data_IF_464580782473
#
_entry.id   IF_464580782473
#
_cell.length_a   1.000
_cell.length_b   1.000
_cell.length_c   1.000
_cell.angle_alpha   90.00
_cell.angle_beta   90.00
_cell.angle_gamma   90.00
#
_symmetry.space_group_name_H-M   'P 1'
#
loop_
_entity.id
_entity.type
_entity.pdbx_description
1 polymer ?
#
# COMPACT_ATOMS: atom_id res chain seq x y z
N UNK A 1 22.88 20.83 -23.40
CA UNK A 1 23.50 21.00 -21.75
C UNK A 1 23.07 19.77 -20.97
N UNK A 2 22.00 18.73 -21.00
CA UNK A 2 21.73 17.66 -20.80
C UNK A 2 23.19 16.57 -20.62
N UNK A 3 23.74 16.57 -21.97
CA UNK A 3 24.89 15.76 -22.14
C UNK A 3 26.42 16.12 -20.91
N UNK A 4 26.53 17.67 -20.93
CA UNK A 4 26.89 18.30 -20.47
C UNK A 4 27.28 18.07 -18.79
N UNK A 5 26.27 17.57 -17.84
CA UNK A 5 25.42 17.62 -16.85
C UNK A 5 25.92 16.33 -16.77
N UNK A 6 25.31 14.91 -17.23
CA UNK A 6 25.95 13.88 -17.19
C UNK A 6 27.20 13.40 -17.50
N UNK A 7 28.20 14.11 -17.76
CA UNK A 7 29.49 13.84 -18.15
C UNK A 7 30.00 14.57 -16.75
N UNK A 8 29.58 15.17 -15.80
CA UNK A 8 30.27 15.61 -14.48
C UNK A 8 29.43 14.84 -13.48
N UNK A 9 28.45 14.00 -13.49
CA UNK A 9 27.91 12.96 -12.54
C UNK A 9 29.24 12.07 -12.32
N UNK A 10 29.90 11.97 -10.57
CA UNK A 10 30.72 10.71 -9.99
C UNK A 10 32.08 11.61 -10.71
N UNK A 11 32.08 12.81 -10.85
CA UNK A 11 33.27 13.46 -10.82
C UNK A 11 33.69 14.58 -10.11
N UNK A 12 34.81 14.55 -9.25
CA UNK A 12 35.53 15.21 -7.99
C UNK A 12 35.68 17.05 -8.53
N UNK A 13 34.19 17.74 -7.82
CA UNK A 13 34.83 19.18 -8.29
C UNK A 13 36.03 20.00 -7.83
N UNK A 14 36.61 19.12 -7.52
CA UNK A 14 38.34 19.62 -7.21
C UNK A 14 38.08 20.24 -5.67
N UNK A 15 36.89 20.92 -4.93
CA UNK A 15 36.98 21.70 -3.81
C UNK A 15 37.34 21.41 -2.35
N UNK A 16 37.65 20.24 -2.57
CA UNK A 16 37.97 19.24 -1.22
C UNK A 16 39.83 19.31 -0.96
N UNK A 17 40.11 19.08 -2.71
CA UNK A 17 41.20 19.29 -2.82
C UNK A 17 42.16 20.39 -3.09
N UNK A 18 41.05 21.17 -2.93
CA UNK A 18 41.84 22.60 -3.16
C UNK A 18 41.73 23.15 -1.64
N UNK A 19 41.47 22.80 -0.87
CA UNK A 19 40.83 23.56 0.97
C UNK A 19 42.54 23.31 1.49
N UNK A 20 42.81 24.20 1.82
CA UNK A 20 44.04 24.07 3.05
C UNK A 20 44.39 22.42 4.11
N UNK A 21 45.51 22.35 3.98
CA UNK A 21 45.40 21.29 4.57
C UNK A 21 44.79 20.32 6.20
N UNK A 22 44.82 21.35 7.13
CA UNK A 22 43.98 21.78 7.89
C UNK A 22 42.77 21.34 7.65
N UNK A 23 41.87 22.18 7.24
CA UNK A 23 40.97 22.00 6.60
C UNK A 23 40.21 20.97 6.16
N UNK A 24 41.20 20.24 5.21
CA UNK A 24 40.46 19.04 5.04
C UNK A 24 40.68 17.89 5.87
N UNK A 25 42.12 18.30 7.18
CA UNK A 25 42.13 17.14 7.92
C UNK A 25 40.84 17.23 9.27
N UNK A 26 39.98 18.54 9.17
CA UNK A 26 38.28 18.64 9.65
C UNK A 26 37.70 18.02 8.87
N UNK A 27 37.35 17.96 7.74
CA UNK A 27 36.39 16.98 6.85
C UNK A 27 36.47 16.01 6.97
N UNK A 28 37.63 15.28 6.82
CA UNK A 28 38.09 13.87 6.86
C UNK A 28 37.32 13.71 8.29
N UNK A 29 37.81 14.36 9.36
CA UNK A 29 37.43 13.69 10.77
C UNK A 29 36.01 13.51 11.11
N UNK A 30 35.00 14.94 10.45
CA UNK A 30 33.45 14.80 9.89
C UNK A 30 32.96 13.65 9.14
N UNK A 31 33.83 13.58 8.49
CA UNK A 31 33.79 12.08 7.75
C UNK A 31 33.46 10.47 8.31
N UNK A 32 34.29 10.39 9.13
CA UNK A 32 34.52 9.26 10.09
C UNK A 32 33.51 9.49 11.41
N UNK A 33 33.16 10.68 11.96
CA UNK A 33 31.56 10.84 12.56
C UNK A 33 30.77 10.48 11.98
N UNK A 34 30.27 11.29 10.76
CA UNK A 34 29.40 10.77 9.79
C UNK A 34 29.00 9.12 9.76
N UNK A 35 30.53 8.48 9.75
CA UNK A 35 30.45 6.88 9.30
C UNK A 35 29.46 6.36 11.09
N UNK A 36 30.13 7.12 11.86
CA UNK A 36 29.68 6.60 13.24
C UNK A 36 27.92 6.78 13.34
N UNK A 37 27.71 7.63 12.95
CA UNK A 37 26.52 8.13 12.92
C UNK A 37 25.38 7.18 12.11
N UNK A 38 25.97 6.89 10.79
CA UNK A 38 25.70 5.98 9.85
C UNK A 38 25.24 4.63 10.54
N UNK A 39 25.83 4.22 11.34
CA UNK A 39 26.20 2.79 11.87
C UNK A 39 24.72 2.44 13.16
N UNK A 40 24.38 3.82 13.65
CA UNK A 40 23.61 3.76 15.06
C UNK A 40 22.48 4.26 14.16
N UNK A 41 22.21 5.05 12.97
CA UNK A 41 20.95 5.15 12.26
C UNK A 41 20.81 3.94 12.13
N UNK A 42 21.71 3.09 11.19
CA UNK A 42 21.24 1.66 10.82
C UNK A 42 20.85 1.33 11.75
N UNK A 43 21.18 0.74 13.14
CA UNK A 43 20.64 0.28 14.00
C UNK A 43 19.37 0.80 14.79
N UNK A 44 18.91 1.69 14.70
CA UNK A 44 17.72 2.40 14.95
C UNK A 44 16.88 2.39 13.53
N UNK A 45 17.12 2.14 12.28
CA UNK A 45 16.02 1.49 11.35
C UNK A 45 15.75 0.24 11.32
N UNK A 46 16.68 -0.82 11.94
CA UNK A 46 17.16 -2.16 12.10
C UNK A 46 15.79 -2.56 13.53
N UNK A 47 16.01 -1.85 14.47
CA UNK A 47 15.11 -2.13 15.37
C UNK A 47 13.60 -1.44 15.48
N UNK A 48 13.01 -0.39 14.85
CA UNK A 48 12.31 0.00 14.12
C UNK A 48 11.54 -0.58 12.88
N UNK A 49 12.01 -1.11 12.40
CA UNK A 49 11.59 -2.45 11.68
C UNK A 49 11.12 -3.77 12.24
N UNK A 50 12.01 -3.80 13.37
CA UNK A 50 11.42 -5.16 14.28
C UNK A 50 10.92 -4.93 15.51
N UNK A 51 10.15 -3.40 15.51
CA UNK A 51 8.64 -3.24 16.42
C UNK A 51 7.75 -3.26 15.77
N UNK A 52 7.76 -2.39 14.40
CA UNK A 52 6.63 -2.58 13.06
C UNK A 52 5.89 -3.89 12.44
N UNK A 53 7.35 -4.84 12.94
CA UNK A 53 7.29 -6.55 12.48
C UNK A 53 6.17 -6.80 13.64
N UNK A 54 6.37 -6.93 15.28
CA UNK A 54 5.77 -6.85 16.21
C UNK A 54 4.23 -6.57 16.19
N UNK A 55 4.00 -5.47 16.13
CA UNK A 55 3.05 -4.67 15.95
C UNK A 55 1.99 -5.10 14.83
N UNK A 56 2.73 -5.51 13.52
CA UNK A 56 2.02 -6.08 12.68
C UNK A 56 1.00 -7.35 13.31
N UNK A 57 1.90 -8.08 13.83
CA UNK A 57 1.42 -9.72 14.33
C UNK A 57 0.33 -9.04 15.44
N UNK A 58 0.08 -7.96 16.22
CA UNK A 58 -0.86 -7.41 17.09
C UNK A 58 -1.87 -6.74 16.57
N UNK A 59 -1.76 -6.04 15.36
CA UNK A 59 -2.96 -5.85 14.07
C UNK A 59 -3.59 -7.24 13.73
N UNK A 60 -3.14 -8.28 13.10
CA UNK A 60 -3.57 -9.14 12.84
C UNK A 60 -4.96 -9.18 13.06
N UNK A 61 -5.37 -9.76 14.58
CA UNK A 61 -6.30 -10.51 14.65
C UNK A 61 -8.11 -8.94 14.51
N UNK A 62 -7.29 -8.03 14.51
CA UNK A 62 -8.48 -7.06 14.07
C UNK A 62 -8.72 -6.76 12.92
N UNK A 63 -7.50 -6.23 11.72
CA UNK A 63 -7.81 -6.70 10.60
C UNK A 63 -8.63 -8.06 9.97
N UNK A 64 -8.48 -9.08 10.39
CA UNK A 64 -9.39 -10.57 10.53
C UNK A 64 -10.63 -9.93 10.83
N UNK A 65 -10.81 -9.86 12.05
CA UNK A 65 -12.41 -9.00 12.44
C UNK A 65 -12.70 -7.53 11.84
N UNK A 66 -12.16 -6.73 10.99
CA UNK A 66 -12.61 -5.93 10.33
C UNK A 66 -13.03 -6.58 8.66
N UNK A 67 -11.82 -7.27 8.19
CA UNK A 67 -12.87 -8.51 7.26
C UNK A 67 -14.13 -9.08 7.04
N UNK A 68 -14.12 -9.82 8.36
CA UNK A 68 -15.45 -10.70 8.35
C UNK A 68 -16.27 -9.57 8.39
N UNK A 69 -16.31 -8.53 9.02
CA UNK A 69 -17.61 -7.42 9.37
C UNK A 69 -17.96 -6.74 8.08
N UNK A 70 -17.07 -6.62 6.68
CA UNK A 70 -16.84 -5.85 5.69
C UNK A 70 -17.66 -6.94 4.85
N UNK A 71 -17.48 -8.26 4.89
CA UNK A 71 -17.78 -9.05 4.33
C UNK A 71 -19.46 -9.58 4.53
N UNK A 72 -19.70 -9.36 5.99
CA UNK A 72 -20.83 -9.39 6.69
C UNK A 72 -21.11 -10.83 7.00
N UNK A 73 -20.17 -11.36 7.17
CA UNK A 73 -19.50 -12.76 7.90
C UNK A 73 -20.15 -12.80 8.98
N UNK A 74 -20.09 -11.88 9.41
CA UNK A 74 -20.29 -11.94 11.39
C UNK A 74 -20.73 -10.04 11.35
N UNK A 75 -21.61 -9.87 12.82
CA UNK A 75 -22.52 -8.50 12.87
C UNK A 75 -21.10 -8.14 13.61
N UNK A 76 -20.84 -6.43 14.16
CA UNK A 76 -19.84 -5.84 15.12
C UNK A 76 -20.85 -6.39 16.34
N UNK A 77 -19.99 -6.36 17.63
CA UNK A 77 -20.57 -6.58 18.87
C UNK A 77 -21.12 -5.05 19.52
N UNK A 78 -22.49 -4.86 20.35
CA UNK A 78 -22.77 -3.98 20.68
C UNK A 78 -21.21 -2.95 21.58
N UNK A 79 -20.59 -3.43 22.21
CA UNK A 79 -19.40 -2.85 22.13
C UNK A 79 -18.18 -2.47 21.23
N UNK A 80 -18.22 -3.29 20.40
CA UNK A 80 -17.68 -2.28 19.20
C UNK A 80 -18.02 -1.29 18.59
N UNK A 81 -19.79 -1.36 18.73
CA UNK A 81 -20.22 -0.02 17.80
C UNK A 81 -20.01 0.97 18.99
N UNK A 82 -20.67 0.79 20.42
CA UNK A 82 -20.51 1.87 21.07
C UNK A 82 -19.30 2.89 21.47
N UNK A 83 -17.90 1.88 21.01
CA UNK A 83 -16.14 2.64 20.79
C UNK A 83 -16.51 3.05 19.72
N UNK A 84 -17.17 2.91 18.60
CA UNK A 84 -16.88 3.51 17.12
C UNK A 84 -18.15 4.85 17.32
N UNK A 85 -18.93 4.70 18.41
CA UNK A 85 -19.74 6.29 18.55
C UNK A 85 -19.48 6.97 19.54
N UNK A 86 -18.79 6.69 20.26
CA UNK A 86 -17.71 7.28 21.30
C UNK A 86 -16.94 7.88 20.29
N UNK A 87 -16.03 7.59 19.55
CA UNK A 87 -14.90 8.62 18.64
C UNK A 87 -15.68 9.74 17.69
N UNK A 88 -16.96 10.16 17.70
CA UNK A 88 -17.78 10.32 16.44
C UNK A 88 -18.43 11.42 17.28
N UNK A 89 -17.79 11.59 18.72
CA UNK A 89 -19.09 12.98 19.57
C UNK A 89 -17.36 14.10 19.34
N UNK A 90 -18.61 15.23 18.98
CA UNK A 90 -17.41 16.46 18.72
C UNK A 90 -16.47 16.46 19.81
N UNK A 91 -15.46 17.04 20.63
CA UNK A 91 -14.86 17.45 21.57
C UNK A 91 -15.49 18.55 21.58
N UNK A 92 -16.54 18.50 23.11
CA UNK A 92 -16.81 19.61 23.70
C UNK A 92 -16.05 20.35 24.58
N UNK A 93 -14.96 20.86 24.08
CA UNK A 93 -14.17 21.61 25.04
C UNK A 93 -14.51 23.21 24.53
N UNK A 94 -15.59 23.78 23.84
CA UNK A 94 -16.00 25.08 23.73
C UNK A 94 -17.43 25.29 24.48
N UNK A 95 -17.36 25.89 25.68
CA UNK A 95 -18.41 26.14 26.51
C UNK A 95 -18.59 27.48 25.96
N UNK A 96 -19.53 27.43 25.19
CA UNK A 96 -20.38 28.79 24.88
C UNK A 96 -22.24 28.12 24.48
N UNK A 97 -22.69 28.70 26.15
CA UNK A 97 -24.17 28.39 26.03
C UNK A 97 -25.02 29.66 24.99
N UNK A 98 -25.24 29.23 24.25
CA UNK A 98 -26.55 29.76 23.53
C UNK A 98 -27.27 29.01 23.60
N UNK A 99 -28.54 29.65 24.76
CA UNK A 99 -29.43 29.09 24.64
C UNK A 99 -30.68 29.76 23.45
N UNK A 100 -30.85 28.40 22.19
CA UNK A 100 -31.41 28.99 21.35
C UNK A 100 -32.83 28.05 21.15
N UNK A 101 -33.77 28.65 21.82
CA UNK A 101 -35.26 27.60 21.59
C UNK A 101 -34.98 27.75 19.76
N UNK A 102 -35.08 26.13 19.59
CA UNK A 102 -35.54 25.73 18.35
C UNK A 102 -34.98 24.74 17.89
N UNK A 103 -34.66 23.10 18.64
CA UNK A 103 -34.25 22.08 18.65
C UNK A 103 -34.54 20.95 18.12
N UNK A 104 -34.83 20.39 17.27
CA UNK A 104 -34.88 19.14 16.75
C UNK A 104 -33.31 18.77 17.45
N UNK A 105 -33.22 18.39 19.06
CA UNK A 105 -32.04 17.34 19.48
C UNK A 105 -32.72 16.43 19.33
N UNK A 106 -32.51 15.40 18.25
CA UNK A 106 -32.90 13.61 18.03
C UNK A 106 -31.83 13.53 18.88
N UNK A 107 -31.83 12.93 19.98
CA UNK A 107 -31.13 11.93 20.70
C UNK A 107 -31.02 10.75 19.66
N UNK A 108 -29.32 10.67 19.11
CA UNK A 108 -29.27 9.83 18.35
C UNK A 108 -29.16 8.36 19.51
N UNK A 109 -30.71 7.61 18.92
CA UNK A 109 -30.44 5.99 19.66
C UNK A 109 -29.35 5.76 19.19
N UNK A 110 -28.51 5.30 20.28
CA UNK A 110 -26.99 4.25 20.08
C UNK A 110 -27.27 3.15 19.53
N UNK A 111 -26.91 2.65 18.15
CA UNK A 111 -27.17 1.89 17.25
C UNK A 111 -26.48 0.49 17.79
N UNK A 112 -25.91 0.25 19.05
CA UNK A 112 -24.94 -0.54 20.31
C UNK A 112 -26.68 -1.53 20.21
N UNK A 113 -27.22 -1.13 20.06
CA UNK A 113 -28.20 -1.58 21.01
C UNK A 113 -29.86 -2.14 19.51
N UNK A 114 -29.45 -1.35 18.59
CA UNK A 114 -30.07 -2.14 17.48
C UNK A 114 -30.33 -3.63 17.04
N UNK A 115 -31.18 -4.22 16.89
CA UNK A 115 -31.34 -5.40 16.38
C UNK A 115 -31.47 -5.10 14.71
N UNK A 116 -30.63 -6.11 14.02
CA UNK A 116 -30.29 -6.19 13.13
C UNK A 116 -31.59 -6.90 12.41
N UNK A 117 -32.34 -6.69 11.22
CA UNK A 117 -33.64 -6.98 10.13
C UNK A 117 -32.68 -8.12 9.41
N UNK A 118 -33.48 -9.20 9.49
CA UNK A 118 -33.55 -10.70 8.88
C UNK A 118 -32.84 -10.12 7.38
N UNK A 119 -33.46 -8.94 6.65
CA UNK A 119 -33.22 -8.59 4.97
C UNK A 119 -32.71 -7.46 4.89
N UNK A 120 -31.82 -6.85 6.09
CA UNK A 120 -30.87 -6.10 6.06
C UNK A 120 -29.69 -6.70 5.00
N UNK A 121 -28.73 -5.65 4.53
CA UNK A 121 -27.63 -5.98 3.73
C UNK A 121 -26.55 -6.58 4.10
N UNK A 122 -26.12 -7.47 3.64
CA UNK A 122 -25.01 -7.61 4.65
C UNK A 122 -23.54 -7.69 4.21
N UNK A 123 -22.80 -6.85 5.32
CA UNK A 123 -21.75 -6.81 5.17
C UNK A 123 -21.72 -5.05 4.39
N UNK A 124 -21.12 -4.43 4.18
CA UNK A 124 -20.50 -3.24 3.60
C UNK A 124 -19.60 -2.79 2.29
N UNK A 125 -20.86 -2.74 1.04
CA UNK A 125 -20.73 -3.17 -0.18
C UNK A 125 -19.98 -2.33 -0.51
N UNK A 126 -18.65 -2.36 -1.75
CA UNK A 126 -17.65 -1.70 -2.19
C UNK A 126 -16.84 -0.97 -1.16
N UNK A 127 -16.53 -1.53 -0.08
CA UNK A 127 -15.87 -0.72 1.46
C UNK A 127 -14.07 -0.22 0.57
N UNK A 128 -13.63 -1.00 0.02
CA UNK A 128 -12.51 -0.63 -0.34
C UNK A 128 -12.33 0.07 -1.49
N UNK A 129 -13.23 -0.24 -2.44
CA UNK A 129 -12.79 0.76 -3.14
C UNK A 129 -13.47 2.59 -3.06
N UNK A 130 -14.28 2.45 -2.06
CA UNK A 130 -14.95 3.62 -1.16
C UNK A 130 -13.57 4.59 -0.80
N UNK A 131 -12.95 3.59 0.16
CA UNK A 131 -11.64 4.00 1.19
C UNK A 131 -10.83 4.71 -0.12
N UNK A 132 -10.37 3.56 -1.02
CA UNK A 132 -9.35 4.02 -1.49
C UNK A 132 -9.71 5.27 -2.61
N UNK A 133 -10.93 5.60 -2.99
CA UNK A 133 -11.31 7.16 -3.45
C UNK A 133 -11.44 8.09 -2.35
N UNK A 134 -11.89 8.18 -1.38
CA UNK A 134 -11.62 8.94 -0.26
C UNK A 134 -10.52 9.18 -0.05
N UNK A 135 -9.59 8.71 -0.14
CA UNK A 135 -7.98 9.10 0.07
C UNK A 135 -7.59 10.14 -1.84
N UNK A 136 -7.16 11.26 -1.15
CA UNK A 136 -7.05 12.41 -2.72
C UNK A 136 -6.00 11.53 -3.47
N UNK A 137 -4.27 11.18 -3.01
CA UNK A 137 -3.68 10.69 -4.40
C UNK A 137 -4.20 9.32 -5.00
N UNK A 138 -5.04 8.33 -4.10
CA UNK A 138 -5.23 7.54 -4.62
C UNK A 138 -6.91 7.59 -5.79
N UNK A 139 -7.56 8.49 -5.16
CA UNK A 139 -8.82 8.42 -5.88
C UNK A 139 -7.97 9.49 -7.61
N UNK A 140 -7.08 10.11 -7.85
CA UNK A 140 -6.58 10.54 -8.83
C UNK A 140 -5.83 9.54 -9.94
N UNK A 141 -5.70 8.66 -9.43
CA UNK A 141 -5.08 7.40 -10.20
C UNK A 141 -6.02 6.15 -10.46
N UNK A 142 -6.93 6.18 -9.78
CA UNK A 142 -8.45 5.21 -10.10
C UNK A 142 -8.89 5.97 -11.40
N UNK A 143 -9.44 5.10 -12.27
CA UNK A 143 -9.80 5.18 -13.62
C UNK A 143 -11.35 4.85 -13.37
N UNK A 144 -12.52 5.28 -13.62
CA UNK A 144 -13.57 4.27 -14.06
C UNK A 144 -13.69 2.77 -14.58
N UNK A 145 -12.51 2.79 -15.55
CA UNK A 145 -12.32 1.28 -16.02
C UNK A 145 -11.89 0.66 -14.29
N UNK A 146 -11.12 0.90 -13.73
CA UNK A 146 -10.26 0.18 -12.49
C UNK A 146 -11.76 0.44 -11.36
N UNK A 147 -12.28 1.04 -11.33
CA UNK A 147 -13.53 0.95 -10.50
C UNK A 147 -14.71 -0.79 -10.74
N UNK A 148 -14.49 -1.10 -11.62
CA UNK A 148 -15.00 -2.39 -12.11
C UNK A 148 -14.52 -3.35 -11.31
N UNK A 149 -13.00 -3.41 -11.57
CA UNK A 149 -11.96 -4.64 -10.66
C UNK A 149 -12.09 -4.28 -9.26
N UNK A 150 -11.73 -2.84 -9.02
CA UNK A 150 -11.72 -2.70 -7.47
C UNK A 150 -13.41 -2.77 -6.47
N UNK A 151 -14.14 -3.11 -7.17
CA UNK A 151 -15.19 -3.38 -6.58
C UNK A 151 -15.28 -4.95 -5.93
N UNK A 152 -14.90 -5.64 -6.57
CA UNK A 152 -14.39 -7.10 -6.33
C UNK A 152 -13.26 -6.89 -4.83
N UNK A 153 -12.21 -6.05 -4.69
CA UNK A 153 -11.55 -5.77 -3.73
C UNK A 153 -11.90 -6.21 -2.28
N UNK A 154 -11.72 -7.53 -1.57
CA UNK A 154 -12.76 -7.76 -0.47
C UNK A 154 -11.37 -7.40 0.98
N UNK A 155 -10.20 -7.14 0.80
CA UNK A 155 -9.40 -7.42 1.87
C UNK A 155 -8.15 -6.65 1.33
N UNK A 156 -7.02 -5.47 2.03
CA UNK A 156 -5.75 -5.15 1.85
C UNK A 156 -5.19 -5.56 3.00
N UNK A 157 -3.99 -6.22 2.66
CA UNK A 157 -2.64 -6.71 4.06
C UNK A 157 -1.98 -5.93 3.75
N UNK A 158 -1.07 -5.57 4.91
CA UNK A 158 0.92 -5.20 5.05
C UNK A 158 1.27 -6.44 5.69
N UNK A 159 2.18 -7.13 4.87
CA UNK A 159 3.13 -8.00 5.45
C UNK A 159 4.69 -7.94 5.16
N UNK A 160 5.25 -7.91 6.82
CA UNK A 160 6.79 -7.89 6.26
C UNK A 160 7.18 -9.13 5.82
N UNK A 161 8.34 -9.13 5.29
CA UNK A 161 9.06 -10.39 5.10
C UNK A 161 9.88 -10.22 6.28
N UNK A 162 9.65 -11.85 6.67
CA UNK A 162 10.90 -12.29 7.89
C UNK A 162 11.80 -12.88 7.56
N UNK A 163 12.71 -12.83 8.50
CA UNK A 163 14.28 -12.99 8.59
C UNK A 163 13.46 -14.83 8.35
N UNK A 164 14.23 -15.53 7.27
CA UNK A 164 14.24 -16.92 7.33
C UNK A 164 13.56 -17.93 9.02
N UNK A 165 12.22 -18.08 8.83
CA UNK A 165 11.81 -18.43 9.94
C UNK A 165 12.47 -19.20 11.48
N UNK A 166 12.85 -18.99 12.46
CA UNK A 166 12.31 -19.16 13.44
C UNK A 166 11.17 -20.44 13.68
N UNK A 167 10.18 -19.85 12.93
CA UNK A 167 8.88 -21.28 13.05
C UNK A 167 8.72 -21.43 11.75
N UNK A 168 8.69 -23.38 11.59
CA UNK A 168 8.72 -23.37 10.03
C UNK A 168 7.13 -23.85 9.79
N UNK A 169 6.27 -22.92 9.92
CA UNK A 169 5.31 -22.73 9.04
C UNK A 169 5.27 -21.85 7.93
N UNK A 170 6.38 -21.97 6.65
CA UNK A 170 6.43 -21.18 5.75
C UNK A 170 5.08 -21.38 4.30
N UNK A 171 4.19 -20.80 5.03
CA UNK A 171 3.08 -20.75 3.27
C UNK A 171 4.34 -20.04 2.03
N UNK A 172 5.02 -21.09 1.42
CA UNK A 172 5.75 -21.25 0.13
C UNK A 172 4.48 -21.12 -1.26
N UNK A 173 4.17 -19.98 -1.37
CA UNK A 173 3.82 -19.55 -2.64
C UNK A 173 4.20 -18.86 -3.78
N UNK A 174 5.68 -19.04 -4.20
CA UNK A 174 6.54 -17.71 -5.16
C UNK A 174 6.94 -18.83 -5.53
N UNK A 175 6.88 -18.99 -7.44
CA UNK A 175 7.75 -19.94 -8.03
C UNK A 175 7.95 -18.25 -8.90
N UNK A 176 9.57 -17.88 -8.32
CA UNK A 176 10.58 -16.99 -8.68
C UNK A 176 11.63 -17.24 -7.61
N UNK A 177 12.63 -17.48 -8.08
CA UNK A 177 13.67 -16.71 -7.31
C UNK A 177 13.81 -17.11 -5.72
N UNK A 178 14.22 -18.15 -5.12
CA UNK A 178 14.83 -18.44 -3.91
C UNK A 178 15.95 -18.21 -3.80
N UNK A 179 15.76 -17.20 -2.65
CA UNK A 179 17.41 -16.59 -2.53
C UNK A 179 18.36 -17.32 -1.80
N UNK A 180 19.36 -17.09 -2.32
CA UNK A 180 20.59 -18.13 -1.38
C UNK A 180 20.55 -18.46 -0.21
N UNK A 181 20.29 -19.47 0.15
CA UNK A 181 20.84 -19.82 1.88
C UNK A 181 21.55 -19.02 2.30
N UNK A 182 21.43 -17.77 3.55
CA UNK A 182 21.97 -17.11 4.30
C UNK A 182 21.53 -15.51 4.09
N UNK A 183 20.80 -15.00 3.09
CA UNK A 183 20.47 -13.64 2.56
C UNK A 183 19.25 -13.54 3.14
N UNK A 184 19.00 -12.70 4.23
CA UNK A 184 17.74 -12.61 4.75
C UNK A 184 17.45 -11.07 3.81
N UNK A 185 16.55 -11.03 2.75
CA UNK A 185 16.12 -10.00 2.22
C UNK A 185 14.88 -9.27 2.83
N UNK A 186 15.51 -8.29 3.12
CA UNK A 186 14.15 -7.16 4.40
C UNK A 186 13.82 -6.68 2.92
N UNK A 187 12.12 -6.91 3.72
CA UNK A 187 10.90 -6.17 3.17
C UNK A 187 9.75 -6.02 3.49
N UNK A 188 8.74 -5.53 2.67
CA UNK A 188 7.40 -5.51 3.02
C UNK A 188 6.66 -6.15 1.35
N UNK A 189 5.33 -6.57 2.46
CA UNK A 189 4.50 -7.10 0.64
C UNK A 189 2.79 -6.34 1.16
N UNK A 190 2.13 -5.90 0.03
CA UNK A 190 0.97 -5.54 0.16
C UNK A 190 0.11 -6.39 -0.77
N UNK A 191 -0.79 -7.03 -0.18
CA UNK A 191 -2.34 -8.23 -0.94
C UNK A 191 -3.52 -7.79 -0.70
N UNK A 192 -3.55 -7.80 -1.86
CA UNK A 192 -4.89 -7.33 -2.44
C UNK A 192 -5.75 -8.45 -2.57
N UNK A 193 -6.62 -8.68 -1.55
CA UNK A 193 -7.90 -10.19 -1.48
C UNK A 193 -8.68 -9.40 -2.85
N UNK A 194 -9.28 -10.60 -3.71
CA UNK A 194 -9.95 -10.03 -4.77
C UNK A 194 -11.27 -11.53 -4.20
N UNK A 195 -12.54 -10.99 -4.38
CA UNK A 195 -13.82 -11.71 -4.44
C UNK A 195 -13.85 -12.59 -5.76
N UNK A 196 -13.22 -13.94 -6.18
CA UNK A 196 -12.60 -14.16 -7.31
C UNK A 196 -14.38 -15.42 -7.71
N UNK A 197 -14.73 -15.05 -7.17
CA UNK A 197 -16.25 -15.89 -7.72
C UNK A 197 -17.26 -15.09 -8.77
N UNK A 198 -16.91 -13.58 -8.16
CA UNK A 198 -17.50 -12.53 -8.68
C UNK A 198 -16.44 -11.58 -9.85
N UNK A 199 -15.28 -12.17 -9.54
CA UNK A 199 -14.52 -10.80 -10.34
C UNK A 199 -14.48 -11.41 -12.40
N UNK A 200 -15.24 -10.44 -12.96
CA UNK A 200 -15.13 -11.15 -13.89
C UNK A 200 -13.84 -10.54 -14.75
N UNK A 201 -12.98 -9.36 -14.19
CA UNK A 201 -11.39 -8.74 -15.11
C UNK A 201 -10.21 -10.21 -15.01
N UNK A 202 -10.34 -10.57 -13.91
CA UNK A 202 -9.01 -11.71 -13.37
C UNK A 202 -9.45 -12.53 -12.81
N UNK A 203 -8.53 -13.93 -12.87
CA UNK A 203 -8.89 -15.29 -12.07
C UNK A 203 -8.05 -14.98 -10.52
N UNK A 204 -7.07 -14.31 -10.65
CA UNK A 204 -6.30 -14.15 -9.22
C UNK A 204 -7.41 -14.12 -7.77
N UNK A 205 -7.09 -14.79 -6.87
CA UNK A 205 -7.83 -14.65 -5.72
C UNK A 205 -7.06 -13.44 -5.09
N UNK A 206 -5.66 -13.06 -5.14
CA UNK A 206 -4.57 -12.54 -4.68
C UNK A 206 -3.97 -11.54 -5.75
N UNK A 207 -3.62 -10.71 -5.35
CA UNK A 207 -2.43 -9.95 -6.08
C UNK A 207 -1.68 -9.30 -5.13
N UNK A 208 -0.20 -10.21 -5.33
CA UNK A 208 0.76 -9.48 -4.19
C UNK A 208 1.86 -8.56 -4.82
N UNK A 209 1.95 -7.04 -4.25
CA UNK A 209 3.45 -6.31 -4.53
C UNK A 209 4.05 -6.41 -3.09
N UNK A 210 5.29 -6.89 -3.65
CA UNK A 210 6.49 -7.17 -2.79
C UNK A 210 7.33 -5.94 -3.00
N UNK A 211 7.69 -5.39 -2.09
CA UNK A 211 9.18 -4.36 -2.13
C UNK A 211 10.34 -4.82 -1.30
N UNK A 212 11.48 -5.07 -1.47
CA UNK A 212 12.69 -5.11 -1.22
C UNK A 212 13.79 -4.00 -0.69
N UNK A 213 14.51 -4.21 0.39
CA UNK A 213 14.94 -3.18 0.86
C UNK A 213 16.38 -4.16 0.49
N UNK A 214 17.58 -2.78 0.17
CA UNK A 214 18.72 -2.69 -0.29
C UNK A 214 19.50 -3.71 0.78
N UNK A 215 20.31 -4.56 1.18
CA UNK A 215 21.28 -5.45 2.23
C UNK A 215 21.95 -3.75 2.88
N UNK A 216 22.43 -2.78 2.09
CA UNK A 216 23.24 -1.81 2.99
C UNK A 216 22.40 -0.54 2.80
N UNK A 217 22.12 0.04 4.36
CA UNK A 217 21.24 0.90 4.41
C UNK A 217 22.44 2.56 3.88
N UNK A 218 21.01 3.33 3.57
CA UNK A 218 22.11 4.43 2.74
C UNK A 218 22.58 5.20 2.88
N UNK A 219 23.27 6.39 2.45
CA UNK A 219 24.33 7.45 3.18
C UNK A 219 23.73 8.26 4.70
N UNK A 220 22.19 8.48 4.51
CA UNK A 220 21.43 8.75 5.72
C UNK A 220 21.26 7.88 6.99
N UNK A 221 21.89 6.04 6.96
CA UNK A 221 21.55 5.24 7.29
C UNK A 221 19.65 4.46 7.66
N UNK A 222 18.85 5.23 6.08
CA UNK A 222 18.06 4.70 6.21
C UNK A 222 17.71 3.21 5.05
N UNK A 223 16.70 2.91 5.65
CA UNK A 223 16.53 1.59 4.73
C UNK A 223 16.33 2.41 3.13
N UNK A 224 16.90 1.75 2.21
CA UNK A 224 16.74 2.10 0.94
C UNK A 224 15.89 0.55 -0.16
N UNK A 225 15.19 1.20 -1.04
CA UNK A 225 14.72 0.41 -1.81
C UNK A 225 15.18 -0.01 -3.18
N UNK A 226 15.11 -1.51 -3.01
CA UNK A 226 16.20 -2.01 -4.19
C UNK A 226 15.41 -2.27 -5.14
N UNK A 227 14.24 -3.29 -5.13
CA UNK A 227 13.49 -3.84 -6.08
C UNK A 227 11.79 -4.18 -5.93
N UNK A 228 11.11 -4.11 -7.31
CA UNK A 228 10.26 -4.90 -6.96
C UNK A 228 9.24 -5.81 -7.48
N UNK A 229 8.64 -7.14 -7.34
CA UNK A 229 7.93 -7.81 -7.90
C UNK A 229 5.95 -7.79 -7.75
N UNK A 230 5.50 -8.37 -8.77
CA UNK A 230 4.36 -8.44 -8.28
C UNK A 230 3.85 -9.27 -9.36
N UNK A 231 2.57 -10.28 -8.31
CA UNK A 231 1.89 -11.39 -9.26
C UNK A 231 1.45 -11.20 -10.63
N UNK A 232 1.57 -11.47 -11.37
CA UNK A 232 1.01 -11.74 -13.17
C UNK A 232 -0.19 -11.45 -13.00
N UNK A 233 -0.82 -10.82 -13.09
CA UNK A 233 -2.77 -10.68 -13.53
C UNK A 233 -3.15 -11.46 -14.64
N UNK A 234 -3.59 -12.74 -14.16
CA UNK A 234 -4.33 -13.80 -14.92
C UNK A 234 -6.06 -13.19 -15.68
N UNK A 235 -5.44 -12.16 -16.71
CA UNK A 235 -7.10 -11.53 -16.87
C UNK A 235 -7.60 -12.58 -17.87
N UNK A 236 -8.91 -12.62 -17.68
CA UNK A 236 -10.26 -13.31 -18.41
C UNK A 236 -9.91 -13.41 -19.91
N UNK A 237 -10.50 -12.10 -20.41
CA UNK A 237 -10.02 -11.81 -21.33
C UNK A 237 -9.10 -10.65 -21.87
N UNK A 238 -8.30 -10.14 -23.11
CA UNK A 238 -7.74 -9.45 -23.37
C UNK A 238 -8.91 -8.01 -23.60
N UNK A 239 -10.01 -8.05 -23.63
CA UNK A 239 -10.87 -6.68 -23.47
C UNK A 239 -11.04 -6.19 -21.82
N UNK A 240 -10.90 -7.37 -20.93
CA UNK A 240 -10.84 -6.77 -19.52
C UNK A 240 -9.50 -6.84 -19.46
N UNK A 241 -8.41 -6.87 -19.76
CA UNK A 241 -7.22 -6.37 -19.59
C UNK A 241 -6.98 -4.45 -19.46
N UNK A 242 -7.07 -4.39 -18.14
CA UNK A 242 -7.15 -3.15 -17.44
C UNK A 242 -5.68 -2.06 -18.08
N UNK A 243 -5.17 -2.80 -17.79
CA UNK A 243 -3.59 -3.06 -18.27
C UNK A 243 -3.36 -2.01 -19.53
N UNK A 244 -4.03 -2.00 -20.36
CA UNK A 244 -4.25 -1.92 -22.00
C UNK A 244 -5.88 -1.09 -22.50
N UNK A 245 -5.20 -0.21 -23.28
CA UNK A 245 -6.35 0.34 -24.16
C UNK A 245 -6.49 -0.43 -25.62
N UNK A 246 -7.55 -0.93 -26.08
CA UNK A 246 -7.58 -1.35 -27.14
C UNK A 246 -8.28 -0.32 -28.31
N UNK A 247 -7.06 0.48 -29.46
CA UNK A 247 -8.16 1.14 -30.16
C UNK A 247 -8.08 0.38 -31.24
N UNK A 248 -9.37 0.59 -31.64
CA UNK A 248 -9.76 0.24 -33.27
C UNK A 248 -9.34 1.40 -34.20
N UNK A 249 -8.63 1.03 -34.58
CA UNK A 249 -8.43 1.82 -36.34
C UNK A 249 -8.92 1.33 -37.52
N UNK A 250 -9.66 2.37 -38.28
CA UNK A 250 -10.06 1.70 -39.23
C UNK A 250 -9.30 1.81 -40.28
N UNK A 251 -8.41 1.09 -41.27
CA UNK A 251 -7.43 1.00 -41.97
C UNK A 251 -8.28 0.75 -43.64
N UNK A 252 -8.08 1.48 -44.05
CA UNK A 252 -8.64 1.42 -46.09
C UNK A 252 -7.81 1.06 -46.85
N UNK A 253 -7.81 -0.10 -47.15
CA UNK A 253 -6.44 -0.59 -48.12
C UNK A 253 -6.98 0.00 -49.36
N UNK A 254 -5.80 0.72 -49.89
CA UNK A 254 -5.85 2.22 -51.00
C UNK A 254 -6.57 1.33 -52.58
N UNK A 255 -6.24 -0.19 -52.61
CA UNK A 255 -6.27 -0.62 -53.83
C UNK A 255 -8.06 -1.04 -54.20
N UNK A 256 -8.32 -1.66 -53.17
CA UNK A 256 -10.24 -2.68 -53.12
C UNK A 256 -10.72 -1.50 -52.62
N UNK A 257 -10.52 -0.61 -51.98
CA UNK A 257 -11.63 0.70 -51.44
C UNK A 257 -12.03 -0.22 -49.89
N UNK A 258 -11.40 -1.31 -49.80
CA UNK A 258 -12.48 -2.21 -48.38
C UNK A 258 -11.56 -1.45 -47.25
N UNK A 259 -12.29 -1.30 -46.28
CA UNK A 259 -12.63 -0.63 -44.56
C UNK A 259 -12.57 -2.15 -43.93
N UNK A 260 -11.32 -2.28 -43.31
CA UNK A 260 -11.03 -3.61 -42.50
C UNK A 260 -10.47 -2.53 -40.96
N UNK A 261 -11.79 -3.38 -39.75
CA UNK A 261 -11.08 -2.95 -38.24
C UNK A 261 -10.06 -3.63 -38.01
N UNK A 262 -9.31 -2.91 -37.43
CA UNK A 262 -8.19 -3.64 -37.06
C UNK A 262 -7.76 -2.87 -35.57
N UNK A 263 -7.34 -4.23 -34.08
CA UNK A 263 -7.52 -3.92 -33.09
C UNK A 263 -5.77 -3.49 -32.87
N UNK A 264 -5.76 -2.61 -32.04
CA UNK A 264 -3.95 -2.39 -31.86
C UNK A 264 -4.32 -2.11 -30.50
#
# INVERSE_FOLDING_TARGET
IQDRLSSLVGQSSGYIEALPEEVRRRVEGLKGLNVQHQKLEAQFQREILALEKRFAKLYAPLYDRRKQIVLGEVEPTAQEVEEGEATDKPDDDDDEEEEGEDGVGQSRKSLANMSIQTDAPKGIAEFWLTALKNHVALSELITERDEGALRHLIDVRLRYLDSASEDGAGSSSSAAGVPAPGQVQQGFQLDFSFDADKNEYFKNPVLTKTYFYQDQVGFTGDLVYDHAEGTSIDWTSPENNLTHRLETKKQRNKNTNETRTVKR
#
